data_IF_344236772684
#
_entry.id   IF_344236772684
#
_cell.length_a   1.000
_cell.length_b   1.000
_cell.length_c   1.000
_cell.angle_alpha   90.00
_cell.angle_beta   90.00
_cell.angle_gamma   90.00
#
_symmetry.space_group_name_H-M   'P 1'
#
loop_
_entity.id
_entity.type
_entity.pdbx_description
1 polymer ?
#
# COMPACT_ATOMS: atom_id res chain seq x y z
N UNK A 1 3.01 4.84 -22.28
CA UNK A 1 4.08 5.31 -21.24
C UNK A 1 2.79 5.54 -20.60
N UNK A 2 3.01 4.60 -19.15
CA UNK A 2 2.31 4.95 -17.92
C UNK A 2 3.20 5.68 -16.95
N UNK A 3 2.81 6.52 -15.74
CA UNK A 3 2.97 6.99 -14.86
C UNK A 3 3.00 5.61 -13.86
N UNK A 4 3.92 5.30 -13.02
CA UNK A 4 3.60 4.00 -12.13
C UNK A 4 4.44 4.57 -10.31
N UNK A 5 3.87 4.29 -9.87
CA UNK A 5 4.41 4.58 -8.27
C UNK A 5 5.06 3.15 -7.65
N UNK A 6 6.30 2.75 -7.40
CA UNK A 6 6.32 1.69 -6.67
C UNK A 6 6.18 2.21 -5.20
N UNK A 7 5.14 1.81 -4.41
CA UNK A 7 5.38 2.02 -2.78
C UNK A 7 6.14 1.00 -1.81
N UNK A 8 7.53 0.78 -1.84
CA UNK A 8 8.41 0.11 -0.87
C UNK A 8 8.60 0.24 -0.04
N UNK A 9 8.54 -1.25 0.88
CA UNK A 9 8.40 -1.48 2.34
C UNK A 9 10.01 -1.62 3.09
N UNK A 10 11.06 -0.83 2.94
CA UNK A 10 12.34 -1.23 3.61
C UNK A 10 12.83 -2.25 4.49
N UNK A 11 11.85 -1.98 5.52
CA UNK A 11 11.74 -3.81 6.58
C UNK A 11 11.63 -4.92 5.84
N UNK A 12 10.68 -4.84 4.76
CA UNK A 12 10.75 -6.05 4.41
C UNK A 12 11.28 -6.18 2.78
N UNK A 13 12.24 -5.52 2.52
CA UNK A 13 13.43 -5.55 1.30
C UNK A 13 14.19 -4.95 1.43
N UNK A 14 15.01 -5.21 2.15
CA UNK A 14 16.41 -4.75 2.50
C UNK A 14 17.13 -3.99 1.58
N UNK A 15 17.29 -2.96 1.71
CA UNK A 15 18.10 -1.69 1.00
C UNK A 15 17.57 -1.67 -0.21
N UNK A 16 15.92 -2.00 -0.15
CA UNK A 16 15.36 -1.83 -1.63
C UNK A 16 15.56 -2.50 -2.61
N UNK A 17 16.54 -3.64 -2.48
CA UNK A 17 17.11 -4.29 -3.78
C UNK A 17 16.00 -4.70 -4.95
N UNK A 18 15.52 -5.34 -4.44
CA UNK A 18 13.75 -5.97 -5.36
C UNK A 18 13.19 -4.45 -5.76
N UNK A 19 12.74 -3.51 -5.26
CA UNK A 19 11.74 -2.35 -5.75
C UNK A 19 12.67 -1.74 -6.60
N UNK A 20 14.21 -1.81 -6.34
CA UNK A 20 15.44 -1.13 -7.41
C UNK A 20 15.21 -2.10 -8.69
N UNK A 21 15.34 -3.21 -8.45
CA UNK A 21 15.06 -3.89 -9.89
C UNK A 21 13.85 -3.62 -10.33
N UNK A 22 12.19 -3.92 -10.09
CA UNK A 22 11.38 -3.79 -10.40
C UNK A 22 11.43 -2.15 -11.06
N UNK A 23 11.70 -0.98 -10.47
CA UNK A 23 12.10 0.43 -10.64
C UNK A 23 12.80 0.22 -12.42
N UNK A 24 13.76 -0.24 -12.50
CA UNK A 24 14.58 -0.41 -13.28
C UNK A 24 14.34 -1.39 -14.95
N UNK A 25 13.38 -2.04 -14.48
CA UNK A 25 12.57 -2.87 -15.33
C UNK A 25 11.64 -1.91 -15.77
N UNK A 26 10.92 -1.85 -15.25
CA UNK A 26 9.58 -0.46 -15.71
C UNK A 26 9.95 0.41 -16.32
N UNK A 27 11.53 1.37 -15.74
CA UNK A 27 11.80 2.23 -16.53
C UNK A 27 12.32 1.90 -18.04
N UNK A 28 13.27 0.69 -18.13
CA UNK A 28 13.41 0.32 -19.34
C UNK A 28 12.44 -0.02 -20.49
N UNK A 29 11.28 -0.54 -19.66
CA UNK A 29 10.74 -1.24 -20.36
C UNK A 29 9.70 0.52 -20.82
N UNK A 30 10.10 1.47 -20.62
CA UNK A 30 9.60 2.73 -21.22
C UNK A 30 8.18 3.24 -20.20
N UNK A 31 8.43 2.96 -19.20
CA UNK A 31 7.18 3.25 -18.37
C UNK A 31 8.09 4.74 -17.37
N UNK A 32 7.17 6.00 -16.82
CA UNK A 32 7.90 6.85 -15.77
C UNK A 32 7.12 6.32 -14.70
N UNK A 33 8.49 5.97 -13.61
CA UNK A 33 8.69 5.43 -12.49
C UNK A 33 9.12 6.50 -11.48
N UNK A 34 8.14 6.38 -10.29
CA UNK A 34 8.48 7.05 -9.20
C UNK A 34 8.42 6.16 -7.97
N UNK A 35 9.48 6.15 -6.90
CA UNK A 35 9.92 5.41 -6.06
C UNK A 35 9.49 6.21 -4.35
N UNK A 36 8.51 5.40 -3.91
CA UNK A 36 8.05 6.00 -2.94
C UNK A 36 7.81 5.32 -1.33
N UNK A 37 8.96 4.70 -1.13
CA UNK A 37 9.29 4.36 0.36
C UNK A 37 8.46 4.43 1.54
N UNK A 38 7.79 3.86 1.90
CA UNK A 38 6.66 4.15 2.81
C UNK A 38 7.12 3.39 4.29
N UNK A 39 6.87 3.79 5.39
CA UNK A 39 7.55 3.79 6.86
C UNK A 39 9.21 4.29 6.78
N UNK A 40 9.68 4.78 5.60
CA UNK A 40 10.93 5.06 5.93
C UNK A 40 11.58 6.18 4.60
N UNK A 41 10.85 7.40 4.91
CA UNK A 41 11.00 8.19 3.76
C UNK A 41 12.39 9.11 3.50
N UNK A 42 13.16 8.77 4.59
CA UNK A 42 15.01 8.84 4.07
C UNK A 42 15.50 7.41 3.62
N UNK A 43 14.90 6.77 3.51
CA UNK A 43 15.80 5.61 2.56
C UNK A 43 16.34 6.12 1.46
N UNK A 44 18.32 5.40 1.96
CA UNK A 44 18.92 5.74 0.66
C UNK A 44 19.17 5.19 -0.65
N UNK A 45 18.79 5.80 -1.35
CA UNK A 45 18.72 5.38 -3.08
C UNK A 45 19.18 6.08 -3.86
N UNK A 46 19.91 5.69 -5.04
CA UNK A 46 20.46 5.98 -5.85
C UNK A 46 19.77 7.05 -6.24
N UNK A 47 20.87 8.02 -6.97
CA UNK A 47 20.55 9.49 -7.50
C UNK A 47 19.77 9.37 -8.65
N UNK A 48 20.04 8.87 -9.35
CA UNK A 48 19.19 8.46 -10.62
C UNK A 48 17.62 7.76 -10.23
N UNK A 49 17.12 7.51 -8.82
CA UNK A 49 16.16 6.99 -9.07
C UNK A 49 15.44 7.93 -8.38
N UNK A 50 14.42 8.13 -9.31
CA UNK A 50 13.28 9.85 -8.77
C UNK A 50 12.58 9.01 -7.77
N UNK A 51 12.48 9.49 -6.58
CA UNK A 51 11.77 9.35 -5.71
C UNK A 51 10.64 10.68 -4.69
N UNK A 52 9.86 10.57 -4.43
CA UNK A 52 8.69 11.73 -3.80
C UNK A 52 7.65 11.18 -2.60
N UNK A 53 7.39 11.50 -1.88
CA UNK A 53 6.24 11.56 -1.33
C UNK A 53 4.82 10.35 -2.03
N UNK A 54 4.47 9.58 -1.37
CA UNK A 54 3.73 8.99 -1.59
C UNK A 54 2.36 9.76 -2.52
N UNK A 55 1.51 10.70 -1.70
CA UNK A 55 0.57 11.56 -2.16
C UNK A 55 0.73 12.70 -3.46
N UNK A 56 1.90 12.86 -3.35
CA UNK A 56 2.76 13.71 -4.51
C UNK A 56 2.59 12.66 -5.83
N UNK A 57 3.16 11.20 -5.49
CA UNK A 57 3.71 10.87 -6.27
C UNK A 57 2.25 10.39 -6.83
N UNK A 58 1.46 9.75 -6.74
CA UNK A 58 0.14 8.94 -6.41
C UNK A 58 -0.70 10.14 -7.83
N UNK A 59 -0.86 11.63 -7.35
CA UNK A 59 -1.51 12.65 -8.22
C UNK A 59 -1.93 12.20 -9.58
N UNK A 60 -1.16 11.55 -10.26
CA UNK A 60 -1.13 11.10 -11.72
C UNK A 60 -0.77 9.81 -12.09
N UNK A 61 -0.66 9.24 -10.80
CA UNK A 61 -0.48 7.65 -11.50
C UNK A 61 -1.67 6.70 -12.04
N UNK A 62 -1.30 6.03 -12.84
CA UNK A 62 -2.18 5.01 -13.23
C UNK A 62 -2.07 3.59 -12.77
N UNK A 63 -1.19 3.66 -12.07
CA UNK A 63 -0.78 2.26 -10.82
C UNK A 63 -0.15 2.54 -9.85
N UNK A 64 -0.35 2.11 -8.74
CA UNK A 64 0.44 1.60 -7.56
C UNK A 64 1.27 0.36 -7.44
N UNK A 65 2.44 0.29 -7.39
CA UNK A 65 2.91 -1.12 -6.94
C UNK A 65 3.35 -0.94 -5.38
N UNK A 66 2.73 -2.26 -4.65
CA UNK A 66 3.23 -1.76 -3.33
C UNK A 66 4.11 -3.50 -3.22
N UNK A 67 5.11 -3.14 -2.53
CA UNK A 67 6.32 -3.79 -2.47
C UNK A 67 6.44 -4.08 -0.75
N UNK A 68 5.81 -5.11 -0.10
CA UNK A 68 6.16 -5.38 0.68
C UNK A 68 4.69 -6.77 1.65
N UNK A 69 3.95 -6.63 2.70
CA UNK A 69 3.09 -7.47 3.46
C UNK A 69 1.83 -6.62 3.26
N UNK A 70 0.55 -7.44 3.68
CA UNK A 70 -0.47 -6.62 3.28
C UNK A 70 -0.71 -5.31 4.40
N UNK A 71 -0.03 -5.52 5.74
CA UNK A 71 0.19 -4.07 6.45
C UNK A 71 0.44 -3.03 5.59
N UNK A 72 1.38 -3.30 4.47
CA UNK A 72 1.93 -2.19 3.72
C UNK A 72 0.84 -1.69 2.68
N UNK A 73 0.13 -3.04 1.86
CA UNK A 73 -1.13 -2.55 1.06
C UNK A 73 -2.04 -1.64 1.90
N UNK A 74 -2.48 -2.13 3.49
CA UNK A 74 -3.31 -1.59 4.16
C UNK A 74 -2.81 -0.29 4.50
N UNK A 75 -1.58 0.33 4.12
CA UNK A 75 -1.29 1.63 4.94
C UNK A 75 -1.46 2.61 3.52
N UNK A 76 -0.65 1.49 2.38
CA UNK A 76 -1.03 2.73 1.29
C UNK A 76 -2.51 2.74 0.60
N UNK A 77 -3.49 1.87 0.53
CA UNK A 77 -4.71 1.93 0.38
C UNK A 77 -5.30 2.67 1.27
N UNK A 78 -5.11 3.39 2.72
CA UNK A 78 -5.93 3.78 3.49
C UNK A 78 -5.27 5.49 3.63
N UNK A 79 -3.87 5.59 2.91
CA UNK A 79 -3.33 7.02 2.96
C UNK A 79 -3.78 7.70 1.19
N UNK A 80 -4.23 6.75 0.38
CA UNK A 80 -4.76 6.87 -0.72
C UNK A 80 -6.50 6.99 -1.03
N UNK A 81 -7.19 6.76 0.43
CA UNK A 81 -8.56 6.85 0.08
C UNK A 81 -9.17 7.62 -0.96
N UNK A 82 -9.08 8.99 -0.82
CA UNK A 82 -9.92 9.60 -1.30
C UNK A 82 -9.57 10.28 -2.75
N UNK A 83 -7.94 8.96 -3.54
CA UNK A 83 -7.99 9.34 -4.84
C UNK A 83 -7.59 8.11 -5.16
N UNK A 84 -8.70 6.80 -5.59
CA UNK A 84 -8.05 5.87 -5.50
C UNK A 84 -7.81 5.40 -6.68
N UNK A 85 -6.65 4.53 -6.75
CA UNK A 85 -5.67 4.40 -7.88
C UNK A 85 -5.70 2.54 -8.02
N UNK A 86 -6.20 1.69 -9.25
CA UNK A 86 -5.22 0.38 -8.61
C UNK A 86 -3.99 0.36 -8.03
N UNK A 87 -4.04 -0.21 -6.99
CA UNK A 87 -2.99 -1.26 -6.37
C UNK A 87 -3.22 -2.66 -6.58
N UNK A 88 -1.50 -3.23 -6.97
CA UNK A 88 -1.20 -4.25 -6.60
C UNK A 88 0.05 -4.68 -6.01
N UNK A 89 -0.14 -5.23 -5.21
CA UNK A 89 0.60 -5.80 -4.09
C UNK A 89 1.31 -7.15 -4.36
N UNK A 90 2.52 -6.47 -4.24
CA UNK A 90 4.37 -7.66 -3.87
C UNK A 90 4.52 -8.06 -2.93
N UNK A 91 4.53 -9.19 -2.36
CA UNK A 91 4.47 -9.88 -1.00
C UNK A 91 5.60 -10.29 -0.56
N UNK A 92 6.49 -10.20 0.18
CA UNK A 92 7.84 -10.25 0.70
C UNK A 92 7.54 -11.54 2.46
N UNK A 93 8.09 -12.03 1.51
CA UNK A 93 8.13 -13.41 3.07
C UNK A 93 7.16 -13.88 4.11
N UNK A 94 5.71 -14.12 3.45
CA UNK A 94 4.72 -14.77 4.17
C UNK A 94 3.72 -14.52 3.24
N UNK A 95 2.67 -15.71 3.61
CA UNK A 95 1.36 -15.95 3.04
C UNK A 95 0.65 -14.58 3.13
N UNK A 96 0.34 -13.43 2.40
CA UNK A 96 -0.65 -12.36 2.00
C UNK A 96 -1.44 -12.75 1.87
N UNK A 97 -3.10 -12.22 2.28
CA UNK A 97 -4.36 -12.37 1.48
C UNK A 97 -4.75 -11.04 0.70
N UNK A 98 -4.22 -10.13 0.55
CA UNK A 98 -4.44 -8.70 -0.59
C UNK A 98 -3.16 -8.93 -1.21
N UNK A 99 -2.00 -9.15 -1.15
CA UNK A 99 -0.90 -9.04 -2.16
C UNK A 99 -1.67 -10.18 -3.60
N UNK A 100 -1.42 -9.67 -4.82
CA UNK A 100 -1.68 -10.69 -6.11
C UNK A 100 -0.65 -11.17 -6.60
N UNK A 101 0.29 -10.88 -6.53
CA UNK A 101 1.99 -11.26 -6.69
C UNK A 101 2.75 -11.94 -5.34
N UNK A 102 3.25 -13.15 -5.56
CA UNK A 102 4.23 -13.30 -4.80
C UNK A 102 6.14 -12.69 -5.08
N UNK A 103 7.35 -12.76 -4.62
CA UNK A 103 8.47 -12.18 -4.74
C UNK A 103 8.84 -12.32 -6.21
N UNK A 104 8.89 -14.17 -6.84
CA UNK A 104 9.32 -14.61 -7.59
C UNK A 104 8.63 -14.63 -8.92
N UNK A 105 7.33 -13.50 -8.79
CA UNK A 105 6.47 -13.76 -10.28
C UNK A 105 6.68 -11.81 -10.44
N UNK A 106 7.68 -11.35 -10.32
CA UNK A 106 8.01 -9.79 -10.42
C UNK A 106 7.79 -9.62 -12.33
N UNK A 107 7.88 -10.47 -12.81
CA UNK A 107 8.19 -10.16 -14.19
C UNK A 107 6.86 -10.13 -14.99
N UNK A 108 5.73 -10.49 -14.20
CA UNK A 108 3.96 -10.25 -14.73
C UNK A 108 3.86 -9.09 -14.31
N UNK A 109 4.87 -8.32 -13.54
CA UNK A 109 4.53 -6.74 -13.45
C UNK A 109 4.50 -5.40 -14.78
N UNK A 110 5.20 -6.33 -15.91
CA UNK A 110 4.98 -5.84 -16.79
C UNK A 110 4.39 -5.52 -17.64
N UNK A 111 3.74 -7.15 -17.82
CA UNK A 111 2.11 -6.81 -18.03
C UNK A 111 1.15 -6.14 -17.61
N UNK A 112 1.02 -5.94 -16.39
CA UNK A 112 0.39 -5.41 -15.46
C UNK A 112 0.50 -3.65 -15.61
N UNK A 113 1.96 -3.78 -15.98
CA UNK A 113 1.95 -2.16 -16.60
C UNK A 113 1.59 -1.74 -17.84
N UNK A 114 1.72 -2.74 -18.34
CA UNK A 114 0.84 -2.30 -19.88
C UNK A 114 -0.63 -2.36 -19.97
N UNK A 115 -1.04 -3.36 -18.71
CA UNK A 115 -2.96 -2.99 -18.78
C UNK A 115 -3.51 -4.06 -18.49
N UNK A 116 -2.63 -5.39 -18.58
CA UNK A 116 -3.05 -6.82 -18.94
C UNK A 116 -3.59 -7.10 -17.33
N UNK A 117 -4.88 -6.65 -16.76
CA UNK A 117 -5.05 -7.06 -15.40
C UNK A 117 -6.88 -7.00 -15.70
N UNK A 118 -7.22 -7.24 -14.24
CA UNK A 118 -8.70 -6.91 -13.99
C UNK A 118 -8.56 -6.36 -12.67
N UNK A 119 -9.71 -5.19 -12.14
CA UNK A 119 -9.31 -4.57 -10.75
C UNK A 119 -10.77 -4.88 -10.07
N UNK A 120 -10.23 -5.93 -9.04
CA UNK A 120 -11.41 -6.12 -7.91
C UNK A 120 -11.83 -4.69 -7.06
N UNK A 121 -12.24 -4.35 -6.88
CA UNK A 121 -13.32 -2.83 -6.00
C UNK A 121 -13.29 -4.01 -4.65
N UNK A 122 -12.65 -3.01 -3.37
CA UNK A 122 -12.89 -3.25 -2.04
C UNK A 122 -13.81 -2.06 -1.53
N UNK A 123 -14.58 -2.69 -0.87
CA UNK A 123 -15.10 -1.40 0.35
C UNK A 123 -14.08 -1.06 1.34
N UNK A 124 -14.12 0.25 1.59
CA UNK A 124 -13.47 0.38 2.99
C UNK A 124 -14.85 0.78 3.79
N UNK A 125 -14.23 1.10 5.07
CA UNK A 125 -15.17 1.12 6.26
C UNK A 125 -14.59 2.44 6.88
N UNK A 126 -15.69 3.13 7.62
CA UNK A 126 -15.30 4.84 8.37
C UNK A 126 -15.50 3.99 10.19
N UNK A 127 -14.74 4.16 10.69
CA UNK A 127 -15.06 3.51 11.99
C UNK A 127 -15.10 4.89 13.28
N UNK A 128 -15.65 4.66 13.88
CA UNK A 128 -15.90 5.58 15.03
C UNK A 128 -15.67 5.18 16.30
N UNK A 129 -15.30 5.51 17.21
CA UNK A 129 -14.70 5.07 18.46
C UNK A 129 -15.78 6.20 19.31
N UNK A 130 -16.59 5.59 19.74
CA UNK A 130 -17.67 6.91 20.86
C UNK A 130 -17.45 6.16 22.18
N UNK A 131 -17.22 7.35 23.39
CA UNK A 131 -17.15 7.15 24.89
C UNK A 131 -17.82 8.56 25.35
N UNK A 132 -18.87 7.87 26.07
CA UNK A 132 -19.90 8.49 26.51
C UNK A 132 -20.33 9.82 25.54
N UNK A 133 -21.06 8.87 24.92
CA UNK A 133 -22.20 9.89 23.70
C UNK A 133 -20.89 10.69 22.61
N UNK A 134 -19.78 11.05 22.76
CA UNK A 134 -18.72 11.69 22.15
C UNK A 134 -17.87 11.28 20.92
N UNK A 135 -17.69 11.44 19.75
CA UNK A 135 -16.75 10.89 18.99
C UNK A 135 -15.51 10.90 19.51
N UNK A 136 -14.57 9.98 19.67
CA UNK A 136 -13.18 10.40 20.60
C UNK A 136 -12.57 9.96 19.39
N UNK A 137 -12.58 9.20 18.24
CA UNK A 137 -11.68 8.87 16.89
C UNK A 137 -12.54 8.47 15.98
N UNK A 138 -12.10 8.91 14.68
CA UNK A 138 -12.73 8.94 13.50
C UNK A 138 -11.39 7.94 12.47
N UNK A 139 -11.92 6.74 11.76
CA UNK A 139 -10.90 6.39 10.58
C UNK A 139 -11.23 5.50 9.50
N UNK A 140 -10.69 5.65 8.86
CA UNK A 140 -11.50 5.19 7.54
C UNK A 140 -10.20 3.82 7.53
N UNK A 141 -10.80 2.43 7.27
CA UNK A 141 -9.87 1.40 7.62
C UNK A 141 -10.57 0.52 6.19
N UNK A 142 -9.52 -0.58 5.85
CA UNK A 142 -9.80 -1.51 5.02
C UNK A 142 -9.39 -2.69 5.71
N UNK A 143 -10.40 -3.72 5.05
CA UNK A 143 -10.36 -5.07 6.03
C UNK A 143 -11.33 -5.46 7.25
N UNK A 144 -9.85 -4.86 8.53
CA UNK A 144 -10.84 -5.22 9.32
C UNK A 144 -10.36 -3.87 10.66
N UNK A 145 -10.73 -4.12 12.13
CA UNK A 145 -10.80 -3.12 13.02
C UNK A 145 -10.12 -3.95 14.23
N UNK A 146 -9.19 -3.78 14.61
CA UNK A 146 -8.39 -4.56 16.08
C UNK A 146 -8.91 -2.89 17.26
N UNK A 147 -9.38 -3.75 18.18
CA UNK A 147 -9.34 -3.24 19.28
C UNK A 147 -8.74 -3.82 20.39
N UNK A 148 -7.60 -3.64 21.37
CA UNK A 148 -6.91 -3.72 22.01
C UNK A 148 -7.19 -3.21 23.28
N UNK A 149 -6.90 -3.49 24.69
CA UNK A 149 -6.56 -2.92 25.78
C UNK A 149 -5.25 -2.46 26.10
N UNK A 150 -4.89 -1.37 26.56
CA UNK A 150 -3.64 -0.92 26.62
C UNK A 150 -2.91 -1.96 28.16
N UNK A 151 -3.67 -2.44 28.84
CA UNK A 151 -3.37 -3.16 30.25
C UNK A 151 -3.81 -4.79 30.13
N UNK A 152 -3.64 -5.05 31.36
CA UNK A 152 -4.62 -6.62 30.89
C UNK A 152 -5.63 -6.71 31.37
N UNK A 153 -6.39 -5.35 31.57
CA UNK A 153 -7.56 -5.56 32.04
C UNK A 153 -8.82 -5.93 30.92
N UNK A 154 -9.92 -6.29 31.27
CA UNK A 154 -11.31 -6.51 30.09
C UNK A 154 -11.73 -5.31 29.73
N UNK A 155 -11.71 -5.27 28.75
CA UNK A 155 -12.58 -3.97 27.93
C UNK A 155 -13.75 -4.57 27.78
N UNK A 156 -15.04 -3.62 27.97
CA UNK A 156 -16.20 -3.75 27.16
C UNK A 156 -16.42 -2.80 26.04
N UNK A 157 -16.71 -3.65 25.00
CA UNK A 157 -16.72 -3.02 23.67
C UNK A 157 -18.25 -3.47 23.09
N UNK A 158 -19.22 -2.40 22.67
CA UNK A 158 -20.46 -2.56 21.71
C UNK A 158 -20.24 -2.19 20.29
N UNK A 159 -20.30 -3.00 19.28
CA UNK A 159 -20.23 -3.11 18.20
C UNK A 159 -21.64 -2.51 17.15
N UNK A 160 -21.18 -1.35 16.36
CA UNK A 160 -22.84 -0.91 15.63
C UNK A 160 -22.73 -1.15 14.27
N UNK A 161 -22.93 -1.08 13.62
CA UNK A 161 -23.28 -1.39 12.31
C UNK A 161 -24.42 -0.95 11.52
N UNK A 162 -24.12 0.24 10.34
CA UNK A 162 -25.34 0.89 9.48
C UNK A 162 -25.53 -0.89 8.61
N UNK A 163 -27.12 -0.88 8.77
CA UNK A 163 -27.48 -1.93 7.70
C UNK A 163 -27.50 -1.24 6.51
#
# INVERSE_FOLDING_TARGET
MKHIVIAANPYRDSGLQKALTVYRMLTEHGHRVVMSPVFAPKAYLPGDVLVRPLEAAAHDAALIIVMGGDGTILHVAVTLRDHPIPIIGVNFGGKGFLAGLEDDELDMLLEIADGQYTVSRRMMLDVELVRNERIICTQSVLNDVVIHGGHVDCIGVTAYGDG
#
